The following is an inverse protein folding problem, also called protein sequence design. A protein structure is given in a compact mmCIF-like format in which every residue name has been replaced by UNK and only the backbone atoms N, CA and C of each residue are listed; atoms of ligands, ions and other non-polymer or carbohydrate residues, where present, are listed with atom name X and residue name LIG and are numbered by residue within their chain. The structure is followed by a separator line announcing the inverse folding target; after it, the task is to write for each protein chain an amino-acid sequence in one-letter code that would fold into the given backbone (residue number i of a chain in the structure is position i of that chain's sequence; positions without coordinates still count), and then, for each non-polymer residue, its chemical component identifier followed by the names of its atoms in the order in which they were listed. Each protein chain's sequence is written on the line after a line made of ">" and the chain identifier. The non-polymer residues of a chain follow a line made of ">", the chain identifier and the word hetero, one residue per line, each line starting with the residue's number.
data_IF_875894386851
#
_entry.id   IF_875894386851
#
_cell.length_a   1.000
_cell.length_b   1.000
_cell.length_c   1.000
_cell.angle_alpha   90.00
_cell.angle_beta   90.00
_cell.angle_gamma   90.00
#
_symmetry.space_group_name_H-M   'P 1'
#
loop_
_entity.id
_entity.type
_entity.pdbx_description
1 polymer ?
#
# COMPACT_ATOMS: atom_id res chain seq x y z
N UNK A 1 13.05 -10.90 45.89
CA UNK A 1 13.93 -9.35 45.62
C UNK A 1 15.00 -8.67 44.82
N UNK A 2 15.27 -10.47 43.77
CA UNK A 2 16.89 -9.97 43.19
C UNK A 2 16.87 -10.40 41.78
N UNK A 3 15.77 -11.09 41.28
CA UNK A 3 15.97 -11.67 39.96
C UNK A 3 14.95 -11.41 39.07
N UNK A 4 14.30 -9.78 38.95
CA UNK A 4 13.79 -8.90 38.60
C UNK A 4 14.79 -7.89 37.86
N UNK A 5 15.38 -7.49 38.17
CA UNK A 5 16.76 -6.58 37.73
C UNK A 5 18.14 -7.31 36.51
N UNK A 6 17.69 -8.51 36.09
CA UNK A 6 18.64 -8.79 35.14
C UNK A 6 18.00 -9.22 33.90
N UNK A 7 16.89 -8.84 33.61
CA UNK A 7 15.99 -9.04 32.25
C UNK A 7 16.36 -7.90 31.66
N UNK A 8 16.61 -6.68 31.81
CA UNK A 8 16.82 -5.37 31.66
C UNK A 8 17.99 -4.98 30.60
N UNK A 9 19.35 -5.70 31.25
CA UNK A 9 20.12 -5.39 30.69
C UNK A 9 20.88 -5.96 29.38
N UNK A 10 20.06 -7.62 28.98
CA UNK A 10 20.32 -7.90 27.72
C UNK A 10 20.08 -7.60 26.35
N UNK A 11 19.67 -6.67 26.13
CA UNK A 11 18.86 -5.84 24.95
C UNK A 11 19.99 -4.85 24.36
N UNK A 12 21.44 -3.93 24.89
CA UNK A 12 21.76 -3.27 24.24
C UNK A 12 23.09 -3.52 23.52
N UNK A 13 23.11 -4.81 22.85
CA UNK A 13 24.76 -5.36 22.40
C UNK A 13 24.52 -5.69 20.65
N UNK A 14 22.90 -5.10 20.30
CA UNK A 14 23.08 -5.47 18.95
C UNK A 14 23.25 -4.22 18.13
N UNK A 15 23.81 -3.50 18.10
CA UNK A 15 24.08 -2.47 16.98
C UNK A 15 23.36 -3.27 15.54
N UNK A 16 23.23 -1.49 14.80
CA UNK A 16 22.95 -1.71 13.76
C UNK A 16 23.42 -2.39 12.81
N UNK A 17 23.37 -2.96 11.12
CA UNK A 17 24.13 -3.41 10.49
C UNK A 17 24.42 -2.43 9.38
N UNK A 18 25.46 -1.99 9.23
CA UNK A 18 26.53 -1.37 8.32
C UNK A 18 26.50 -1.43 7.11
N UNK A 19 25.44 -0.56 6.34
CA UNK A 19 25.26 -0.19 4.64
C UNK A 19 25.96 0.54 4.96
N UNK A 20 27.61 0.23 3.59
CA UNK A 20 28.07 1.15 2.78
C UNK A 20 27.77 2.23 2.30
N UNK A 21 27.77 3.20 2.48
CA UNK A 21 27.38 4.48 1.46
C UNK A 21 28.44 5.45 1.27
N UNK A 22 29.42 5.48 -0.05
CA UNK A 22 30.02 6.41 0.02
C UNK A 22 30.37 7.65 0.24
N UNK A 23 31.40 8.29 0.83
CA UNK A 23 31.96 9.66 0.82
C UNK A 23 31.45 10.58 0.31
N UNK A 24 30.93 11.97 1.03
CA UNK A 24 30.57 12.96 0.80
C UNK A 24 30.23 14.01 1.81
N UNK A 25 31.36 15.06 1.76
CA UNK A 25 31.05 15.49 3.45
C UNK A 25 30.68 16.86 2.52
N UNK A 26 29.47 17.22 4.54
CA UNK A 26 29.30 18.30 5.14
C UNK A 26 29.47 18.28 6.26
N UNK A 27 29.74 19.61 6.80
CA UNK A 27 30.07 19.83 8.45
C UNK A 27 28.85 20.26 9.28
N UNK A 28 29.66 20.12 10.83
CA UNK A 28 28.60 21.14 11.62
C UNK A 28 27.49 20.10 12.46
N UNK A 29 27.82 20.04 14.19
CA UNK A 29 27.66 21.13 15.17
C UNK A 29 28.14 20.16 16.18
N UNK A 30 28.58 21.14 17.36
CA UNK A 30 29.66 20.37 18.51
C UNK A 30 28.95 20.07 19.69
N UNK A 31 29.95 19.42 20.63
CA UNK A 31 29.93 18.23 21.78
C UNK A 31 29.08 18.49 22.91
N UNK A 32 28.74 19.32 22.77
CA UNK A 32 28.08 20.51 24.39
C UNK A 32 26.83 20.71 24.92
N UNK A 33 25.85 19.55 24.25
CA UNK A 33 24.49 20.36 24.25
C UNK A 33 23.65 18.97 24.87
N UNK A 34 24.03 18.05 25.82
CA UNK A 34 23.60 16.57 25.84
C UNK A 34 23.97 16.27 27.52
N UNK A 35 23.90 17.24 28.64
CA UNK A 35 24.00 17.18 30.23
C UNK A 35 22.99 17.90 30.88
N UNK A 36 22.63 18.61 30.44
CA UNK A 36 21.55 19.22 31.62
C UNK A 36 20.43 19.20 31.03
N UNK A 37 19.22 18.26 30.18
CA UNK A 37 18.25 17.67 29.94
C UNK A 37 18.14 16.54 30.99
N UNK A 38 18.82 15.58 31.54
CA UNK A 38 18.35 14.41 32.05
C UNK A 38 18.36 14.42 33.32
N UNK A 39 18.65 15.84 33.57
CA UNK A 39 18.22 16.16 35.68
C UNK A 39 17.25 16.52 35.98
N UNK A 40 16.15 17.19 34.94
CA UNK A 40 14.95 17.74 35.30
C UNK A 40 13.86 16.79 35.60
N UNK A 41 14.05 15.15 34.39
CA UNK A 41 12.77 14.20 34.28
C UNK A 41 12.89 13.68 35.79
N UNK A 42 13.68 13.79 36.98
CA UNK A 42 13.87 12.62 37.83
C UNK A 42 13.31 13.03 38.75
N UNK A 43 12.54 13.98 39.06
CA UNK A 43 12.07 15.05 40.68
C UNK A 43 10.60 14.81 40.38
N UNK A 44 10.06 14.84 39.30
CA UNK A 44 8.42 14.81 39.64
C UNK A 44 7.73 13.83 39.57
N UNK A 45 8.50 12.50 39.11
CA UNK A 45 7.80 10.98 39.45
C UNK A 45 8.17 10.43 40.45
N UNK A 46 8.00 10.73 41.28
CA UNK A 46 8.19 9.98 42.35
C UNK A 46 6.82 10.07 43.65
N UNK A 47 6.25 11.56 43.14
CA UNK A 47 5.23 11.73 44.17
C UNK A 47 3.72 11.72 43.16
N UNK A 48 3.30 10.10 42.45
CA UNK A 48 2.06 9.67 41.53
C UNK A 48 2.25 8.37 42.13
N UNK A 49 3.00 7.74 42.92
CA UNK A 49 2.92 6.45 43.39
C UNK A 49 2.12 5.68 44.26
N UNK A 50 0.98 5.98 45.26
CA UNK A 50 0.64 5.87 45.68
C UNK A 50 -0.91 5.76 45.81
N UNK A 51 -1.81 6.15 44.71
CA UNK A 51 -2.90 6.26 44.27
C UNK A 51 -3.43 4.63 43.62
N UNK A 52 -2.75 3.60 43.30
CA UNK A 52 -3.19 2.84 42.36
C UNK A 52 -3.22 1.25 43.74
N UNK A 53 -2.95 1.30 44.56
CA UNK A 53 -2.89 -0.11 45.87
C UNK A 53 -4.44 -0.60 45.94
N UNK A 54 -5.53 0.37 45.81
CA UNK A 54 -6.47 0.02 46.31
C UNK A 54 -7.98 -0.12 45.61
N UNK A 55 -7.48 -0.55 44.14
CA UNK A 55 -8.50 -0.42 42.90
C UNK A 55 -9.24 -1.93 42.64
N UNK A 56 -10.07 -2.91 43.40
CA UNK A 56 -10.88 -3.63 43.19
C UNK A 56 -10.64 -4.80 41.68
N UNK A 57 -10.11 -5.86 42.04
CA UNK A 57 -10.04 -6.51 40.88
C UNK A 57 -11.28 -6.67 39.55
N UNK A 58 -12.72 -6.74 40.88
CA UNK A 58 -13.90 -6.69 40.25
C UNK A 58 -14.19 -5.94 38.86
N UNK A 59 -13.78 -4.73 38.60
CA UNK A 59 -14.12 -3.13 37.58
C UNK A 59 -13.22 -3.60 36.54
N UNK A 60 -12.37 -4.80 36.39
CA UNK A 60 -11.86 -4.90 35.10
C UNK A 60 -12.55 -5.37 33.65
N UNK A 61 -14.11 -5.47 33.96
CA UNK A 61 -15.01 -5.90 32.80
C UNK A 61 -15.85 -5.13 32.42
N UNK A 62 -15.20 -3.39 32.99
CA UNK A 62 -16.05 -2.10 32.16
C UNK A 62 -15.14 -1.69 31.23
N UNK A 63 -14.16 -2.09 31.53
CA UNK A 63 -12.68 -1.65 30.39
C UNK A 63 -12.96 -1.98 28.95
N UNK A 64 -13.77 -2.08 27.72
CA UNK A 64 -13.77 -2.66 26.63
C UNK A 64 -12.79 -2.85 26.66
N UNK A 65 -11.96 -4.22 27.16
CA UNK A 65 -10.61 -4.54 26.29
C UNK A 65 -11.35 -5.79 25.24
N UNK A 66 -12.07 -5.64 24.31
CA UNK A 66 -12.68 -6.36 23.38
C UNK A 66 -10.96 -6.57 22.85
N UNK A 67 -11.08 -8.27 22.84
CA UNK A 67 -9.62 -8.91 22.40
C UNK A 67 -9.51 -8.46 20.84
N UNK A 68 -8.46 -7.74 21.04
CA UNK A 68 -8.22 -6.81 19.12
C UNK A 68 -8.16 -8.29 18.74
N UNK A 69 -9.27 -8.74 17.46
CA UNK A 69 -8.72 -9.98 16.95
C UNK A 69 -7.66 -9.12 15.84
N UNK A 70 -6.55 -9.02 16.05
CA UNK A 70 -5.38 -8.80 14.54
C UNK A 70 -5.82 -10.10 13.59
N UNK A 71 -7.01 -9.70 13.17
CA UNK A 71 -7.22 -9.78 11.65
C UNK A 71 -6.06 -8.82 10.98
N UNK A 72 -4.67 -10.30 10.65
CA UNK A 72 -3.59 -9.65 9.92
C UNK A 72 -3.59 -8.68 8.54
N UNK A 73 -4.41 -7.18 7.83
CA UNK A 73 -4.99 -6.71 7.64
C UNK A 73 -3.45 -6.82 6.76
N UNK A 74 -3.18 -7.61 5.63
CA UNK A 74 -2.14 -7.78 4.65
C UNK A 74 -1.65 -6.12 4.45
N UNK A 75 -0.73 -5.74 4.79
CA UNK A 75 -0.24 -4.42 4.28
C UNK A 75 -0.21 -4.20 3.26
N UNK A 76 -0.38 -2.81 2.47
CA UNK A 76 0.25 -2.50 1.18
C UNK A 76 1.33 -2.44 1.07
N UNK A 77 2.24 -3.62 0.07
CA UNK A 77 3.47 -4.31 0.26
C UNK A 77 4.02 -3.11 -0.58
N UNK A 78 3.62 -2.30 -1.26
CA UNK A 78 4.25 -1.57 -2.46
C UNK A 78 3.82 0.40 -2.31
N UNK A 79 3.92 1.26 -2.12
CA UNK A 79 3.78 2.53 -1.89
C UNK A 79 3.79 2.95 -3.41
N UNK A 80 4.46 3.07 -4.09
CA UNK A 80 4.58 3.73 -5.46
C UNK A 80 4.58 2.16 -6.88
N UNK A 81 5.46 1.26 -6.68
CA UNK A 81 5.76 0.26 -7.58
C UNK A 81 3.89 -0.41 -7.63
N UNK A 82 3.49 -1.36 -7.26
CA UNK A 82 2.33 -1.45 -7.65
C UNK A 82 3.00 -3.17 -8.50
N UNK A 83 1.71 -3.30 -9.84
CA UNK A 83 2.42 -4.50 -10.54
C UNK A 83 3.77 -4.71 -10.71
N UNK A 84 4.07 -3.41 -11.26
CA UNK A 84 5.55 -2.99 -11.71
C UNK A 84 6.74 -3.98 -10.47
N UNK A 85 6.25 -4.04 -9.90
CA UNK A 85 7.31 -4.77 -8.53
C UNK A 85 7.81 -5.93 -9.12
N UNK A 86 7.49 -6.80 -10.27
CA UNK A 86 8.15 -7.95 -10.50
C UNK A 86 9.30 -7.43 -11.52
N UNK A 87 9.80 -5.92 -11.72
CA UNK A 87 10.73 -5.75 -12.47
C UNK A 87 12.00 -5.42 -11.66
N UNK A 88 11.91 -4.66 -10.22
CA UNK A 88 12.85 -4.52 -9.36
C UNK A 88 13.52 -3.13 -9.77
N UNK A 89 14.93 -3.05 -9.88
CA UNK A 89 15.40 -1.88 -9.95
C UNK A 89 15.91 -1.60 -11.36
N UNK A 90 15.80 -2.85 -12.44
CA UNK A 90 16.34 -2.82 -14.29
C UNK A 90 16.19 -1.60 -14.96
N UNK A 91 14.65 -1.15 -15.09
CA UNK A 91 14.58 -0.95 -16.18
C UNK A 91 14.22 1.34 -16.07
N UNK A 92 14.57 1.60 -14.76
CA UNK A 92 14.53 3.03 -14.42
C UNK A 92 13.35 2.95 -14.00
N UNK A 93 12.82 4.31 -13.77
CA UNK A 93 11.51 4.89 -13.44
C UNK A 93 10.46 5.39 -14.18
N UNK A 94 10.87 5.66 -15.00
CA UNK A 94 10.17 6.47 -16.39
C UNK A 94 9.36 5.44 -17.03
N UNK A 95 9.96 4.10 -17.79
CA UNK A 95 9.69 3.27 -18.45
C UNK A 95 8.35 1.87 -17.32
N UNK A 96 8.82 2.07 -16.06
CA UNK A 96 8.21 1.70 -15.22
C UNK A 96 6.51 2.20 -14.89
N UNK A 97 6.45 3.65 -14.80
CA UNK A 97 5.41 4.49 -14.95
C UNK A 97 4.55 4.00 -15.56
N UNK A 98 5.27 3.85 -17.57
CA UNK A 98 4.28 3.76 -18.60
C UNK A 98 3.65 2.44 -18.39
N UNK A 99 5.01 1.32 -18.26
CA UNK A 99 4.31 -0.15 -18.01
C UNK A 99 3.15 -0.27 -17.23
N UNK A 100 3.24 0.38 -15.99
CA UNK A 100 2.26 0.40 -14.83
C UNK A 100 0.75 0.75 -15.49
N UNK A 101 0.49 1.46 -16.15
CA UNK A 101 -0.40 2.11 -16.95
C UNK A 101 -1.32 0.81 -17.22
N UNK A 102 -0.57 0.38 -18.64
CA UNK A 102 -0.78 -0.57 -19.58
C UNK A 102 -0.90 -1.77 -18.46
N UNK A 103 -0.28 -2.42 -17.65
CA UNK A 103 -0.16 -3.60 -17.26
C UNK A 103 -1.46 -3.57 -16.17
N UNK A 104 -1.82 -2.08 -15.81
CA UNK A 104 -3.34 -1.89 -14.92
C UNK A 104 -4.46 -2.51 -15.64
N UNK A 105 -4.37 -1.48 -17.01
CA UNK A 105 -5.77 -1.74 -18.12
C UNK A 105 -6.08 -3.13 -18.61
N UNK A 106 -4.64 -3.79 -18.70
CA UNK A 106 -4.94 -5.27 -19.58
C UNK A 106 -4.87 -6.13 -18.33
N UNK A 107 -5.02 -6.11 -17.15
CA UNK A 107 -5.43 -7.08 -16.46
C UNK A 107 -6.74 -6.53 -15.58
N UNK A 108 -7.39 -5.45 -15.75
CA UNK A 108 -8.18 -5.22 -15.17
C UNK A 108 -9.45 -6.06 -15.77
N UNK A 109 -10.74 -6.18 -14.48
CA UNK A 109 -11.97 -6.51 -15.09
C UNK A 109 -13.04 -5.57 -16.07
N UNK A 110 -13.30 -5.89 -17.28
CA UNK A 110 -14.39 -4.66 -18.40
C UNK A 110 -15.76 -4.92 -18.15
N UNK A 111 -16.08 -4.27 -18.41
CA UNK A 111 -17.81 -4.35 -18.35
C UNK A 111 -18.40 -4.89 -19.76
N UNK A 112 -18.90 -5.98 -20.25
CA UNK A 112 -19.11 -6.42 -20.55
C UNK A 112 -20.87 -5.75 -21.29
N UNK A 113 -21.22 -5.30 -22.83
CA UNK A 113 -22.08 -4.88 -23.19
C UNK A 113 -23.31 -5.87 -23.45
N UNK A 114 -22.69 -6.99 -23.39
CA UNK A 114 -24.03 -8.16 -23.32
C UNK A 114 -24.63 -8.15 -22.14
N UNK A 115 -24.10 -8.76 -21.37
CA UNK A 115 -24.62 -9.45 -19.81
C UNK A 115 -24.48 -8.75 -18.76
N UNK A 116 -23.72 -7.29 -18.27
CA UNK A 116 -24.04 -5.90 -17.84
C UNK A 116 -22.87 -6.21 -16.74
N UNK A 117 -22.14 -7.51 -16.85
CA UNK A 117 -21.03 -7.57 -16.05
C UNK A 117 -19.66 -7.46 -15.99
N UNK A 118 -19.17 -7.26 -14.72
CA UNK A 118 -17.76 -6.59 -14.91
C UNK A 118 -16.70 -7.93 -15.43
N UNK A 119 -16.53 -9.27 -16.16
CA UNK A 119 -16.39 -10.28 -16.70
C UNK A 119 -15.50 -10.45 -17.68
N UNK A 120 -15.15 -9.58 -18.48
CA UNK A 120 -14.01 -9.29 -19.50
C UNK A 120 -13.13 -9.36 -19.27
N UNK A 121 -12.21 -9.95 -19.77
CA UNK A 121 -10.66 -10.55 -19.79
C UNK A 121 -10.11 -10.14 -21.11
N UNK A 122 -8.78 -9.89 -21.01
CA UNK A 122 -8.25 -10.28 -21.82
C UNK A 122 -7.53 -11.56 -22.41
N UNK A 123 -8.03 -12.22 -23.90
CA UNK A 123 -7.18 -13.34 -24.12
C UNK A 123 -5.84 -13.37 -24.69
N UNK A 124 -6.12 -12.57 -25.56
CA UNK A 124 -4.80 -12.40 -26.69
C UNK A 124 -4.88 -10.86 -26.80
N UNK A 125 -3.81 -10.29 -27.57
CA UNK A 125 -3.42 -8.97 -28.25
C UNK A 125 -5.01 -8.68 -29.00
N UNK A 126 -5.49 -7.60 -28.55
CA UNK A 126 -7.05 -7.11 -29.20
C UNK A 126 -8.22 -8.08 -29.17
N UNK A 127 -8.03 -9.53 -28.52
CA UNK A 127 -9.41 -10.23 -28.52
C UNK A 127 -9.73 -10.77 -26.91
N UNK A 128 -11.20 -9.93 -26.66
CA UNK A 128 -11.52 -9.79 -25.06
C UNK A 128 -12.30 -10.83 -25.04
N UNK A 129 -12.23 -11.34 -24.26
CA UNK A 129 -13.17 -12.62 -23.95
C UNK A 129 -14.13 -12.26 -22.53
N UNK A 130 -15.46 -12.35 -22.43
CA UNK A 130 -16.29 -12.51 -21.49
C UNK A 130 -16.61 -14.07 -20.82
N UNK A 131 -16.05 -14.28 -19.24
CA UNK A 131 -16.17 -15.42 -18.58
C UNK A 131 -17.73 -15.61 -18.61
N UNK A 132 -18.57 -14.94 -18.38
CA UNK A 132 -20.23 -15.39 -18.34
C UNK A 132 -20.90 -15.47 -19.05
N UNK A 133 -20.87 -14.80 -20.26
CA UNK A 133 -21.78 -14.52 -21.51
C UNK A 133 -21.04 -15.88 -22.88
N UNK A 134 -19.47 -16.00 -22.33
CA UNK A 134 -18.60 -16.51 -23.52
C UNK A 134 -18.32 -15.41 -24.82
N UNK A 135 -19.07 -15.00 -25.00
CA UNK A 135 -18.85 -13.80 -26.14
C UNK A 135 -17.43 -12.81 -26.33
N UNK A 136 -16.46 -13.45 -27.32
CA UNK A 136 -15.65 -12.87 -27.67
C UNK A 136 -15.66 -11.06 -28.40
N UNK A 137 -14.99 -10.31 -27.82
CA UNK A 137 -14.98 -9.08 -28.79
C UNK A 137 -13.60 -8.69 -29.02
N UNK A 138 -13.47 -8.06 -30.33
CA UNK A 138 -12.04 -7.60 -31.27
C UNK A 138 -12.11 -5.68 -30.12
N UNK A 139 -10.89 -5.24 -29.54
CA UNK A 139 -10.88 -4.02 -29.06
C UNK A 139 -9.21 -4.02 -29.03
N UNK A 140 -9.32 -3.35 -28.40
CA UNK A 140 -7.52 -2.19 -27.93
C UNK A 140 -6.37 -3.26 -27.64
N UNK A 141 -5.31 -3.24 -28.01
CA UNK A 141 -4.78 -4.03 -27.08
C UNK A 141 -4.14 -4.21 -26.02
N UNK A 142 -4.70 -3.01 -24.72
CA UNK A 142 -4.13 -3.22 -23.62
C UNK A 142 -5.59 -2.47 -22.59
N UNK A 143 -6.43 -1.68 -23.55
CA UNK A 143 -7.99 -1.39 -23.27
C UNK A 143 -9.00 -1.90 -24.29
N UNK A 144 -10.04 -2.41 -23.64
CA UNK A 144 -10.98 -3.01 -24.28
C UNK A 144 -11.73 -2.22 -24.96
N UNK A 145 -11.74 -0.84 -25.05
CA UNK A 145 -12.32 0.18 -25.72
C UNK A 145 -11.45 1.21 -25.90
N UNK A 146 -11.03 1.77 -27.51
CA UNK A 146 -9.98 2.68 -27.57
C UNK A 146 -10.77 3.95 -27.74
N UNK A 147 -10.41 5.37 -27.72
CA UNK A 147 -10.80 6.30 -28.25
C UNK A 147 -11.07 7.01 -29.21
N UNK A 148 -10.46 6.34 -30.38
CA UNK A 148 -10.92 6.35 -31.57
C UNK A 148 -11.82 5.22 -31.95
N UNK A 149 -11.86 4.05 -31.99
CA UNK A 149 -13.07 3.68 -31.54
C UNK A 149 -14.29 3.59 -31.27
N UNK A 150 -14.88 4.40 -30.20
CA UNK A 150 -15.73 5.07 -29.65
C UNK A 150 -16.35 6.35 -30.28
N UNK A 151 -15.30 7.08 -31.14
CA UNK A 151 -15.64 8.29 -31.96
C UNK A 151 -16.35 7.50 -33.55
N UNK A 152 -15.62 6.57 -33.35
CA UNK A 152 -16.16 5.96 -34.90
C UNK A 152 -17.47 5.13 -34.70
N UNK A 153 -17.42 4.81 -33.68
CA UNK A 153 -19.03 4.16 -33.82
C UNK A 153 -19.96 5.00 -33.53
N UNK A 154 -19.92 6.38 -33.02
CA UNK A 154 -20.66 7.28 -33.31
C UNK A 154 -20.85 8.15 -34.46
N UNK A 155 -19.62 8.13 -34.84
CA UNK A 155 -20.04 8.77 -35.87
C UNK A 155 -20.53 8.00 -36.90
N UNK A 156 -20.60 6.44 -37.39
CA UNK A 156 -21.21 5.37 -38.12
C UNK A 156 -22.86 5.52 -37.79
N UNK A 157 -22.86 5.50 -36.60
CA UNK A 157 -24.44 5.55 -36.40
C UNK A 157 -25.22 7.05 -36.85
N UNK A 158 -24.57 8.00 -36.53
CA UNK A 158 -25.05 9.34 -37.32
C UNK A 158 -25.14 9.43 -38.75
N UNK A 159 -23.89 8.76 -39.16
CA UNK A 159 -24.32 8.97 -40.77
C UNK A 159 -25.23 7.79 -41.09
N UNK A 160 -26.07 6.57 -40.41
CA UNK A 160 -26.27 5.77 -41.33
C UNK A 160 -28.22 6.60 -40.73
N UNK A 161 -28.34 7.20 -39.39
CA UNK A 161 -29.42 8.00 -39.07
C UNK A 161 -29.90 9.19 -40.30
N UNK A 162 -28.99 9.27 -40.78
CA UNK A 162 -28.85 10.56 -42.47
C UNK A 162 -29.48 9.91 -43.49
N UNK A 163 -29.12 8.84 -43.94
CA UNK A 163 -29.40 8.17 -45.20
C UNK A 163 -30.63 7.47 -45.03
N UNK A 164 -30.88 6.31 -43.71
CA UNK A 164 -32.05 5.65 -43.93
C UNK A 164 -33.56 6.77 -43.18
N UNK A 165 -33.23 7.94 -42.08
CA UNK A 165 -34.74 8.92 -42.07
C UNK A 165 -34.34 10.14 -42.79
#
# INVERSE_FOLDING_TARGET
>A
MIYKILIICSCIHSGPPKIGLGFGQTKWWPTEFTQRAIYIHAVVAERYLGFWISFPQSKWRQLGWSRVSNSAKMTKRTKKAGIVGKYGTRYGASLRKQIKKMEVSQHAKYFCEFCGKYAVKRKSVGIWGCKDCGKVKAGGAYTLNTASAVTVRSTIRRLREQIEG
#
